data_IF_918964163216
#
_entry.id   IF_918964163216
#
_cell.length_a   1.000
_cell.length_b   1.000
_cell.length_c   1.000
_cell.angle_alpha   90.00
_cell.angle_beta   90.00
_cell.angle_gamma   90.00
#
_symmetry.space_group_name_H-M   'P 1'
#
loop_
_entity.id
_entity.type
_entity.pdbx_description
1 polymer ?
#
# COMPACT_ATOMS: atom_id res chain seq x y z
N UNK A 1 -36.58 -17.51 -8.88
CA UNK A 1 -35.28 -16.51 -9.05
C UNK A 1 -34.00 -17.71 -8.80
N UNK A 2 -33.36 -16.83 -9.95
CA UNK A 2 -32.29 -17.76 -10.31
C UNK A 2 -30.78 -17.61 -9.55
N UNK A 3 -30.67 -19.05 -9.37
CA UNK A 3 -29.09 -19.50 -9.37
C UNK A 3 -27.87 -18.98 -9.47
N UNK A 4 -28.27 -18.11 -10.66
CA UNK A 4 -27.22 -17.02 -11.67
C UNK A 4 -27.04 -15.80 -10.86
N UNK A 5 -28.26 -14.87 -10.27
CA UNK A 5 -28.09 -14.06 -9.63
C UNK A 5 -27.55 -14.22 -8.23
N UNK A 6 -27.61 -15.57 -7.54
CA UNK A 6 -27.13 -15.58 -6.10
C UNK A 6 -25.33 -15.78 -6.35
N UNK A 7 -24.81 -16.55 -7.72
CA UNK A 7 -23.82 -16.65 -7.95
C UNK A 7 -22.71 -15.41 -8.30
N UNK A 8 -23.73 -14.20 -8.92
CA UNK A 8 -23.07 -13.01 -9.07
C UNK A 8 -22.47 -12.19 -7.58
N UNK A 9 -23.66 -12.58 -6.95
CA UNK A 9 -23.86 -11.70 -5.68
C UNK A 9 -22.29 -12.23 -5.08
N UNK A 10 -22.39 -13.83 -4.65
CA UNK A 10 -21.16 -14.50 -4.11
C UNK A 10 -19.66 -14.09 -4.25
N UNK A 11 -19.67 -13.62 -5.77
CA UNK A 11 -18.51 -13.43 -7.06
C UNK A 11 -18.10 -11.79 -6.63
N UNK A 12 -19.43 -11.31 -6.42
CA UNK A 12 -18.93 -9.98 -6.33
C UNK A 12 -18.54 -9.89 -4.87
N UNK A 13 -19.28 -9.94 -3.70
CA UNK A 13 -18.35 -9.87 -2.21
C UNK A 13 -17.04 -10.99 -2.33
N UNK A 14 -16.90 -11.96 -3.02
CA UNK A 14 -15.92 -12.58 -2.60
C UNK A 14 -14.70 -11.79 -3.36
N UNK A 15 -14.42 -10.93 -4.40
CA UNK A 15 -13.96 -9.69 -5.03
C UNK A 15 -13.89 -8.79 -4.06
N UNK A 16 -14.56 -8.00 -3.44
CA UNK A 16 -14.79 -7.16 -2.61
C UNK A 16 -13.81 -7.43 -1.42
N UNK A 17 -14.30 -7.98 -0.68
CA UNK A 17 -13.05 -9.12 0.40
C UNK A 17 -11.84 -9.18 -0.08
N UNK A 18 -11.54 -9.33 -1.37
CA UNK A 18 -10.03 -10.19 -1.60
C UNK A 18 -9.44 -8.93 -1.85
N UNK A 19 -10.04 -7.50 -2.21
CA UNK A 19 -9.30 -6.16 -1.95
C UNK A 19 -9.32 -5.43 -0.57
N UNK A 20 -9.57 -5.75 0.16
CA UNK A 20 -9.10 -5.49 1.67
C UNK A 20 -8.51 -6.23 2.28
N UNK A 21 -8.41 -7.50 2.03
CA UNK A 21 -7.24 -8.73 2.30
C UNK A 21 -5.63 -8.34 2.53
N UNK A 22 -4.97 -8.05 3.36
CA UNK A 22 -3.74 -8.04 3.18
C UNK A 22 -2.66 -8.85 2.17
N UNK A 23 -1.90 -8.28 1.54
CA UNK A 23 -0.81 -9.18 1.01
C UNK A 23 -0.11 -10.12 1.57
N UNK A 24 -0.53 -11.67 0.86
CA UNK A 24 0.59 -12.47 1.73
C UNK A 24 1.63 -12.41 1.78
N UNK A 25 2.32 -12.08 2.59
CA UNK A 25 4.09 -11.83 3.38
C UNK A 25 4.27 -10.00 3.06
N UNK A 26 3.13 -9.49 3.50
CA UNK A 26 3.86 -8.02 3.75
C UNK A 26 3.29 -7.80 5.04
N UNK A 27 4.61 -7.40 5.43
CA UNK A 27 4.29 -6.82 6.83
C UNK A 27 3.17 -5.58 6.72
N UNK A 28 2.36 -5.60 8.13
CA UNK A 28 1.54 -4.71 8.80
C UNK A 28 1.96 -3.76 9.94
N UNK A 29 2.16 -2.16 9.67
CA UNK A 29 2.78 -1.65 10.87
C UNK A 29 1.52 -0.40 11.09
N UNK A 30 1.60 0.01 12.29
CA UNK A 30 0.84 0.87 13.17
C UNK A 30 1.78 2.27 12.51
N UNK A 31 0.76 3.38 12.79
CA UNK A 31 1.62 4.91 12.85
C UNK A 31 2.45 4.80 13.90
N UNK A 32 2.74 4.41 14.71
CA UNK A 32 3.64 4.30 15.79
C UNK A 32 5.14 3.62 15.31
N UNK A 33 4.78 2.96 15.06
CA UNK A 33 5.95 2.39 14.16
C UNK A 33 6.17 2.83 13.12
N UNK A 34 5.32 3.28 12.33
CA UNK A 34 6.28 4.50 11.10
C UNK A 34 6.80 5.73 11.55
N UNK A 35 6.24 5.94 12.80
CA UNK A 35 7.03 7.41 13.46
C UNK A 35 8.35 6.77 13.78
N UNK A 36 8.96 6.06 14.09
CA UNK A 36 10.01 5.23 14.41
C UNK A 36 10.91 5.04 13.67
N UNK A 37 10.53 4.88 12.56
CA UNK A 37 11.01 4.26 10.89
C UNK A 37 11.58 5.48 10.25
N UNK A 38 10.75 6.64 10.37
CA UNK A 38 11.01 7.50 9.65
C UNK A 38 12.32 7.47 9.41
N UNK A 39 13.23 8.01 10.55
CA UNK A 39 14.42 8.27 10.64
C UNK A 39 15.84 7.41 10.09
N UNK A 40 15.47 6.20 10.08
CA UNK A 40 15.86 5.71 9.85
C UNK A 40 16.75 5.51 8.18
N UNK A 41 17.80 5.07 7.46
CA UNK A 41 18.25 5.45 6.40
C UNK A 41 18.24 4.31 4.96
N UNK A 42 17.97 3.35 5.84
CA UNK A 42 17.92 2.15 4.65
C UNK A 42 16.28 1.40 4.71
N UNK A 43 15.43 2.58 5.02
CA UNK A 43 14.25 1.94 4.37
C UNK A 43 13.45 3.41 3.63
N UNK A 44 13.04 2.34 2.57
CA UNK A 44 12.22 3.73 1.47
C UNK A 44 10.80 3.77 1.94
N UNK A 45 10.18 5.16 2.27
CA UNK A 45 9.16 5.48 2.67
C UNK A 45 8.38 5.55 1.38
N UNK A 46 7.25 5.44 1.17
CA UNK A 46 6.36 5.47 -0.13
C UNK A 46 5.27 5.66 -0.16
N UNK A 47 4.51 7.20 -0.38
CA UNK A 47 3.15 7.27 -0.41
C UNK A 47 2.49 7.34 -1.94
N UNK A 48 1.39 6.39 -1.76
CA UNK A 48 1.10 5.69 -3.11
C UNK A 48 -0.47 6.70 -3.53
N UNK A 49 -0.42 7.58 -2.61
CA UNK A 49 -1.64 8.73 -2.72
C UNK A 49 -1.63 8.94 -4.11
N UNK A 50 -2.66 9.85 -4.86
CA UNK A 50 -2.18 11.01 -5.76
C UNK A 50 -1.31 11.85 -5.60
N UNK A 51 -0.83 12.38 -6.25
CA UNK A 51 -0.14 13.85 -6.45
C UNK A 51 -0.48 14.82 -5.44
N UNK A 52 -2.28 14.66 -6.18
CA UNK A 52 -2.44 16.07 -5.58
C UNK A 52 -2.64 15.90 -4.05
N UNK A 53 -3.08 14.78 -3.40
CA UNK A 53 -3.31 14.41 -1.87
C UNK A 53 -1.97 14.65 -1.61
N UNK A 54 -0.78 14.40 -2.04
CA UNK A 54 0.44 14.31 -0.89
C UNK A 54 0.89 15.72 -1.18
N UNK A 55 0.37 16.28 -2.27
CA UNK A 55 0.81 18.07 -2.07
C UNK A 55 -0.19 18.63 -1.19
N UNK A 56 -1.19 18.03 -0.76
CA UNK A 56 -2.32 18.97 -0.08
C UNK A 56 -1.95 18.81 1.83
N UNK A 57 -1.30 17.82 1.82
CA UNK A 57 -1.00 17.16 3.28
C UNK A 57 0.02 15.88 2.87
N UNK A 58 0.78 15.84 3.79
CA UNK A 58 1.78 14.35 3.50
C UNK A 58 3.16 14.32 4.60
N UNK A 59 3.26 13.51 4.85
CA UNK A 59 4.29 12.79 6.08
C UNK A 59 5.64 13.31 5.51
N UNK A 60 6.17 14.12 6.51
CA UNK A 60 7.48 14.81 6.23
C UNK A 60 8.77 13.07 5.74
N UNK A 61 9.54 12.84 5.15
CA UNK A 61 10.34 11.79 4.78
C UNK A 61 9.64 10.48 3.49
N UNK A 62 8.34 10.56 3.55
CA UNK A 62 7.82 10.21 2.44
C UNK A 62 8.01 10.54 0.82
N UNK A 63 8.43 9.85 0.09
CA UNK A 63 8.57 10.30 -1.01
C UNK A 63 7.01 9.69 -1.96
N UNK A 64 6.64 10.48 -2.81
CA UNK A 64 5.33 10.18 -3.42
C UNK A 64 5.53 9.43 -4.72
N UNK A 65 5.28 8.18 -4.95
CA UNK A 65 5.04 7.73 -5.97
C UNK A 65 3.90 6.91 -6.07
N UNK A 66 2.52 7.46 -7.20
CA UNK A 66 1.19 6.79 -6.98
C UNK A 66 1.37 5.33 -7.25
N UNK A 67 -0.14 5.30 -7.27
CA UNK A 67 -0.12 3.77 -7.45
C UNK A 67 -0.33 3.25 -9.14
N UNK A 68 -0.58 4.37 -9.65
CA UNK A 68 -0.77 4.48 -10.95
C UNK A 68 0.81 4.60 -11.53
N UNK A 69 1.50 4.57 -10.54
CA UNK A 69 2.88 5.06 -11.46
C UNK A 69 3.98 4.01 -10.66
N UNK A 70 3.48 2.79 -9.94
CA UNK A 70 4.19 2.08 -9.33
C UNK A 70 4.89 1.08 -10.27
N UNK A 71 4.31 0.63 -11.73
CA UNK A 71 4.15 -0.48 -12.50
C UNK A 71 5.45 0.24 -13.41
N UNK A 72 5.59 1.81 -13.85
CA UNK A 72 6.33 2.14 -14.18
C UNK A 72 8.24 2.97 -13.70
N UNK A 73 7.73 2.84 -12.56
CA UNK A 73 8.55 3.76 -11.68
C UNK A 73 9.22 2.86 -10.58
N UNK A 74 9.05 1.57 -10.51
CA UNK A 74 9.41 0.63 -9.74
C UNK A 74 10.82 0.87 -9.66
N UNK A 75 11.53 0.74 -10.97
CA UNK A 75 13.14 0.91 -10.55
C UNK A 75 13.93 2.02 -10.16
N UNK A 76 13.23 2.85 -9.24
CA UNK A 76 13.48 3.74 -8.73
C UNK A 76 14.10 3.37 -7.16
N UNK A 77 13.50 2.21 -7.11
CA UNK A 77 13.45 1.57 -5.73
C UNK A 77 14.26 0.18 -5.54
N UNK A 78 14.92 0.49 -4.21
CA UNK A 78 15.75 -0.74 -4.25
C UNK A 78 15.17 -2.35 -3.74
N UNK A 79 15.33 -3.16 -4.27
CA UNK A 79 14.72 -4.30 -4.02
C UNK A 79 15.24 -4.72 -2.52
N UNK A 80 16.45 -4.80 -1.97
CA UNK A 80 17.44 -5.34 -0.93
C UNK A 80 16.94 -4.45 -0.17
N UNK A 81 15.93 -3.22 -0.40
CA UNK A 81 15.92 -2.22 1.19
C UNK A 81 14.16 -2.48 1.17
N UNK A 82 13.79 -2.12 2.92
CA UNK A 82 12.51 -2.73 3.03
C UNK A 82 12.18 -1.48 2.42
N UNK A 83 10.83 -1.50 1.75
CA UNK A 83 9.72 -0.64 0.94
C UNK A 83 8.33 -0.44 2.22
N UNK A 84 8.23 1.32 2.50
CA UNK A 84 7.21 1.24 3.18
C UNK A 84 6.38 1.78 2.76
N UNK A 85 4.93 1.20 2.66
CA UNK A 85 3.63 1.25 1.48
C UNK A 85 2.60 2.52 2.36
N UNK A 86 2.56 4.12 2.22
CA UNK A 86 1.47 4.40 2.82
C UNK A 86 0.60 4.72 1.70
N UNK A 87 -0.33 5.20 2.09
CA UNK A 87 -2.23 5.80 1.04
C UNK A 87 -2.58 6.00 2.36
N UNK A 88 -4.09 6.47 2.07
CA UNK A 88 -4.61 7.05 2.61
C UNK A 88 -5.68 6.27 4.01
N UNK A 89 -6.02 5.28 3.69
CA UNK A 89 -6.97 4.31 4.13
C UNK A 89 -6.26 2.63 4.47
N UNK A 90 -5.18 2.63 3.83
CA UNK A 90 -4.58 0.99 3.62
C UNK A 90 -4.76 0.39 2.07
N UNK A 91 -5.94 0.40 1.65
CA UNK A 91 -6.24 -0.43 0.30
C UNK A 91 -5.55 0.34 -0.68
N UNK A 92 -4.96 1.21 -0.95
CA UNK A 92 -4.00 1.65 -2.35
C UNK A 92 -2.83 1.40 -2.19
N UNK A 93 -2.03 1.15 -0.59
CA UNK A 93 -1.16 0.70 -0.87
C UNK A 93 -1.16 -1.00 -0.36
N UNK A 94 -1.82 -1.48 0.13
CA UNK A 94 -2.19 -2.70 0.17
C UNK A 94 -2.06 -3.32 -1.74
N UNK A 95 -2.46 -2.64 -2.63
CA UNK A 95 -2.37 -2.83 -4.46
C UNK A 95 -1.40 -2.55 -4.37
N UNK A 96 -0.53 -1.41 -4.08
CA UNK A 96 0.68 -1.13 -4.32
C UNK A 96 2.18 -2.82 -4.17
N UNK A 97 1.92 -2.49 -3.08
CA UNK A 97 2.57 -4.05 -2.03
C UNK A 97 2.54 -5.00 -3.08
N UNK A 98 1.05 -5.60 -3.66
CA UNK A 98 1.11 -6.92 -4.04
C UNK A 98 1.17 -6.61 -5.90
N UNK A 99 1.60 -5.51 -6.24
CA UNK A 99 2.14 -5.09 -7.58
C UNK A 99 3.95 -5.22 -7.45
N UNK A 100 4.37 -4.75 -6.31
CA UNK A 100 5.69 -4.54 -6.12
C UNK A 100 6.29 -5.96 -5.92
N UNK A 101 5.01 -6.91 -5.07
CA UNK A 101 5.73 -8.27 -4.78
C UNK A 101 5.74 -8.96 -6.47
N UNK A 102 4.63 -9.09 -7.38
CA UNK A 102 5.15 -9.19 -8.78
C UNK A 102 6.07 -8.83 -9.37
N UNK A 103 6.91 -7.74 -9.05
CA UNK A 103 7.54 -6.88 -9.55
C UNK A 103 9.59 -8.19 -9.17
N UNK A 104 9.14 -8.63 -8.08
CA UNK A 104 10.34 -9.00 -7.63
C UNK A 104 10.71 -8.68 -5.98
N UNK A 105 10.00 -7.99 -5.48
CA UNK A 105 10.09 -6.59 -4.14
C UNK A 105 10.10 -7.91 -3.10
N UNK A 106 10.59 -8.32 -1.88
CA UNK A 106 9.94 -9.13 -0.81
C UNK A 106 10.07 -8.60 0.22
N UNK A 107 10.27 -7.36 0.44
CA UNK A 107 10.66 -6.27 1.49
C UNK A 107 9.58 -5.38 1.63
N UNK A 108 8.41 -5.94 1.89
CA UNK A 108 7.46 -5.07 1.97
C UNK A 108 6.51 -4.82 3.05
N UNK A 109 6.22 -3.02 3.76
CA UNK A 109 4.99 -3.10 4.70
C UNK A 109 4.30 -2.32 4.65
N UNK A 110 3.02 -2.50 4.56
CA UNK A 110 2.26 -1.31 4.67
C UNK A 110 1.68 -0.96 5.90
N UNK A 111 1.59 0.58 6.03
CA UNK A 111 0.82 0.99 7.31
C UNK A 111 -0.26 0.53 6.80
N UNK A 112 -0.74 -0.07 8.43
CA UNK A 112 -1.94 -0.28 8.51
C UNK A 112 -2.88 1.28 8.99
N UNK A 113 -4.02 1.35 8.31
CA UNK A 113 -4.74 2.49 8.35
C UNK A 113 -4.07 3.59 7.93
N UNK A 114 -3.28 4.15 6.73
CA UNK A 114 -2.37 5.17 6.46
C UNK A 114 -2.79 6.06 7.16
N UNK A 115 -2.88 7.49 6.07
CA UNK A 115 -3.66 9.04 7.02
C UNK A 115 -4.73 8.63 7.54
N UNK A 116 -5.41 8.52 7.56
CA UNK A 116 -6.84 8.39 8.23
C UNK A 116 -6.10 8.21 9.58
N UNK A 117 -5.25 7.37 9.98
CA UNK A 117 -4.90 6.78 11.35
C UNK A 117 -3.83 7.23 11.90
N UNK A 118 -3.17 8.96 11.64
CA UNK A 118 -2.13 9.45 11.53
C UNK A 118 -2.52 10.63 12.51
N UNK A 119 -1.97 10.96 13.78
CA UNK A 119 -1.86 11.83 14.51
C UNK A 119 -0.53 12.91 15.06
#
# INVERSE_FOLDING_TARGET
MDILKWVIVVVLIILTVRNFLPAKGVKQISNTEVKMLVKKKDVQLIDVRSALEYELNHIEGFQNIPLSKIKKRHHELDREKEVILLCQSGMRSNKASKRLKRLGFTKLTNVKGGMSSWS
#
